data_IF_506858206734
#
_entry.id   IF_506858206734
#
_cell.length_a   1.000
_cell.length_b   1.000
_cell.length_c   1.000
_cell.angle_alpha   90.00
_cell.angle_beta   90.00
_cell.angle_gamma   90.00
#
_symmetry.space_group_name_H-M   'P 1'
#
loop_
_entity.id
_entity.type
_entity.pdbx_description
1 polymer ?
#
# COMPACT_ATOMS: atom_id res chain seq x y z
N UNK A 1 -8.93 -11.03 0.06
CA UNK A 1 -7.80 -10.33 0.99
C UNK A 1 -8.30 -8.48 0.65
N UNK A 2 -8.76 -8.16 -0.02
CA UNK A 2 -8.95 -6.56 -0.10
C UNK A 2 -10.00 -6.11 0.43
N UNK A 3 -11.11 -6.93 0.80
CA UNK A 3 -11.93 -6.75 1.87
C UNK A 3 -12.03 -6.59 3.34
N UNK A 4 -11.31 -7.76 3.83
CA UNK A 4 -11.28 -8.31 4.97
C UNK A 4 -9.83 -6.74 5.28
N UNK A 5 -8.75 -6.03 4.83
CA UNK A 5 -8.17 -5.06 4.63
C UNK A 5 -8.92 -3.93 4.72
N UNK A 6 -9.95 -3.81 3.70
CA UNK A 6 -10.82 -2.34 3.73
C UNK A 6 -11.80 -2.32 5.40
N UNK A 7 -12.14 -3.42 5.46
CA UNK A 7 -12.79 -3.41 6.86
C UNK A 7 -12.33 -3.53 8.38
N UNK A 8 -10.44 -3.55 7.86
CA UNK A 8 -10.02 -3.13 9.01
C UNK A 8 -9.48 -2.03 9.19
N UNK A 9 -9.05 -1.12 7.88
CA UNK A 9 -9.10 0.19 7.90
C UNK A 9 -10.37 1.06 8.02
N UNK A 10 -11.31 0.79 7.44
CA UNK A 10 -12.43 2.03 8.27
C UNK A 10 -12.84 1.52 9.88
N UNK A 11 -12.28 0.91 10.51
CA UNK A 11 -11.63 1.02 11.87
C UNK A 11 -10.63 2.15 12.61
N UNK A 12 -10.39 2.58 11.71
CA UNK A 12 -9.38 3.49 12.19
C UNK A 12 -9.61 5.27 12.27
N UNK A 13 -9.54 6.08 13.72
CA UNK A 13 -9.78 7.34 13.25
C UNK A 13 -9.04 7.62 12.33
N UNK A 14 -9.95 8.59 11.71
CA UNK A 14 -9.22 9.33 10.42
C UNK A 14 -10.29 9.14 8.75
N UNK A 15 -10.67 7.67 8.64
CA UNK A 15 -11.06 7.06 8.03
C UNK A 15 -12.83 6.76 7.59
N UNK A 16 -13.28 7.02 7.04
CA UNK A 16 -14.84 7.10 7.11
C UNK A 16 -15.19 6.52 5.84
N UNK A 17 -16.55 5.82 5.97
CA UNK A 17 -17.42 5.26 4.68
C UNK A 17 -17.30 6.34 3.78
N UNK A 18 -17.24 7.82 3.35
CA UNK A 18 -16.94 8.36 2.61
C UNK A 18 -15.81 8.24 1.57
N UNK A 19 -14.67 7.44 2.12
CA UNK A 19 -13.41 7.23 1.51
C UNK A 19 -13.63 5.91 1.24
N UNK A 20 -14.49 5.07 0.86
CA UNK A 20 -14.72 3.93 0.73
C UNK A 20 -13.82 3.06 -0.48
N UNK A 21 -14.64 4.21 -1.56
CA UNK A 21 -13.98 4.06 -3.22
C UNK A 21 -12.30 4.28 -3.20
N UNK A 22 -12.41 4.93 -2.98
CA UNK A 22 -10.85 5.26 -2.65
C UNK A 22 -9.96 4.27 -2.02
N UNK A 23 -10.65 3.90 -0.94
CA UNK A 23 -9.55 3.19 -0.23
C UNK A 23 -9.63 1.50 -0.68
N UNK A 24 -10.66 1.45 -1.41
CA UNK A 24 -10.87 0.16 -2.34
C UNK A 24 -9.61 0.02 -3.43
N UNK A 25 -9.75 1.00 -4.16
CA UNK A 25 -8.50 1.11 -5.24
C UNK A 25 -7.22 1.25 -4.92
N UNK A 26 -6.83 2.16 -3.73
CA UNK A 26 -5.65 2.59 -2.75
C UNK A 26 -5.11 1.20 -2.42
N UNK A 27 -6.04 0.35 -1.57
CA UNK A 27 -5.67 -1.14 -1.60
C UNK A 27 -5.04 -2.02 -2.76
N UNK A 28 -6.05 -1.98 -4.08
CA UNK A 28 -5.78 -2.56 -4.49
C UNK A 28 -4.01 -2.59 -5.72
N UNK A 29 -3.97 -1.42 -5.28
CA UNK A 29 -3.16 -0.66 -6.32
C UNK A 29 -1.81 -1.36 -5.22
N UNK A 30 -1.96 -1.30 -3.71
CA UNK A 30 -0.79 -1.76 -2.75
C UNK A 30 -0.87 -3.02 -2.69
N UNK A 31 -1.36 -3.81 -3.60
CA UNK A 31 -1.47 -5.19 -3.42
C UNK A 31 -0.67 -5.66 -4.73
N UNK A 32 -0.74 -4.89 -5.92
CA UNK A 32 0.00 -5.06 -7.07
C UNK A 32 1.12 -4.71 -6.71
N UNK A 33 1.63 -3.46 -6.21
CA UNK A 33 3.14 -3.41 -5.96
C UNK A 33 3.58 -4.39 -4.89
N UNK A 34 3.04 -5.10 -3.63
CA UNK A 34 3.15 -6.09 -2.83
C UNK A 34 3.65 -7.16 -3.67
N UNK A 35 2.71 -7.14 -4.49
CA UNK A 35 3.13 -8.61 -5.66
C UNK A 35 4.49 -8.23 -6.23
N UNK A 36 4.58 -7.37 -6.88
CA UNK A 36 6.23 -7.03 -7.86
C UNK A 36 7.11 -7.55 -6.43
N UNK A 37 7.40 -6.37 -5.32
CA UNK A 37 8.06 -6.92 -4.62
C UNK A 37 8.05 -7.98 -4.37
N UNK A 38 7.75 -8.90 -4.14
CA UNK A 38 7.74 -10.15 -3.45
C UNK A 38 7.66 -11.03 -4.76
N UNK A 39 7.76 -10.68 -6.22
CA UNK A 39 8.11 -11.52 -7.61
C UNK A 39 7.09 -12.86 -7.10
N UNK A 40 5.48 -12.45 -7.08
CA UNK A 40 4.54 -12.88 -7.44
C UNK A 40 3.89 -12.55 -8.63
N UNK A 41 3.33 -13.76 -9.48
CA UNK A 41 2.52 -13.37 -10.18
C UNK A 41 1.25 -12.62 -10.70
N UNK A 42 0.07 -11.71 -11.13
CA UNK A 42 -0.89 -11.57 -10.87
C UNK A 42 -1.87 -12.20 -10.68
N UNK A 43 -2.00 -13.32 -10.96
CA UNK A 43 -3.17 -14.38 -10.60
C UNK A 43 -2.62 -14.76 -9.03
N UNK A 44 -1.34 -14.48 -8.86
CA UNK A 44 -0.89 -15.55 -7.60
C UNK A 44 -1.97 -15.31 -6.43
N UNK A 45 -2.54 -15.93 -5.30
CA UNK A 45 -2.52 -15.42 -3.96
C UNK A 45 -1.29 -15.30 -2.88
N UNK A 46 -1.46 -13.70 -2.69
CA UNK A 46 -0.26 -13.35 -1.61
C UNK A 46 -0.50 -14.22 -0.39
N UNK A 47 0.28 -14.33 0.60
CA UNK A 47 0.31 -14.78 1.84
C UNK A 47 -0.68 -14.17 3.11
N UNK A 48 -1.19 -14.63 4.09
CA UNK A 48 -1.87 -13.76 4.95
C UNK A 48 -1.03 -12.70 5.42
N UNK A 49 0.26 -13.54 5.84
CA UNK A 49 1.17 -12.57 6.93
C UNK A 49 1.94 -11.45 6.05
N UNK A 50 1.38 -10.65 4.73
CA UNK A 50 1.49 -9.87 3.89
C UNK A 50 0.35 -8.24 4.17
N UNK A 51 -0.76 -9.13 4.64
CA UNK A 51 -1.71 -8.49 4.93
C UNK A 51 -1.18 -7.12 5.97
N UNK A 52 -0.47 -6.60 6.65
CA UNK A 52 0.25 -5.56 7.48
C UNK A 52 0.65 -4.46 6.71
N UNK A 53 1.82 -5.26 5.78
CA UNK A 53 2.56 -4.51 5.05
C UNK A 53 1.97 -3.67 4.13
N UNK A 54 0.87 -4.66 3.45
CA UNK A 54 -0.14 -3.94 2.50
C UNK A 54 -1.23 -2.47 3.18
N UNK A 55 -1.47 -2.81 4.10
CA UNK A 55 -2.12 -1.91 5.25
C UNK A 55 -1.58 -0.29 5.48
N UNK A 56 0.05 -0.88 5.66
CA UNK A 56 0.86 0.15 6.22
C UNK A 56 1.15 0.82 4.58
N UNK A 57 1.22 0.44 3.24
CA UNK A 57 1.17 0.88 2.19
C UNK A 57 0.28 1.51 1.72
N UNK A 58 -1.59 0.97 2.18
CA UNK A 58 -2.58 2.07 1.88
C UNK A 58 -2.18 3.38 2.52
N UNK A 59 -2.11 3.34 3.71
CA UNK A 59 -2.25 4.45 4.75
C UNK A 59 -1.19 5.36 4.06
N UNK A 60 0.19 4.71 3.61
CA UNK A 60 0.95 5.84 3.14
C UNK A 60 0.46 6.69 1.96
N UNK A 61 -0.48 5.93 1.24
CA UNK A 61 -1.13 6.60 0.13
C UNK A 61 -2.14 7.61 0.77
N UNK A 62 -2.74 7.03 1.29
CA UNK A 62 -4.28 7.92 1.89
C UNK A 62 -3.23 9.03 2.29
N UNK A 63 -2.13 8.97 3.32
CA UNK A 63 -1.67 10.56 3.99
C UNK A 63 -1.39 11.24 2.86
N UNK A 64 -0.32 10.65 2.03
CA UNK A 64 0.33 11.25 1.21
C UNK A 64 -0.80 12.12 -0.08
N UNK A 65 -2.15 11.93 -0.54
CA UNK A 65 -2.98 12.41 -1.26
C UNK A 65 -3.74 13.43 -0.52
N UNK A 66 -4.11 13.11 0.98
CA UNK A 66 -4.48 14.18 2.00
C UNK A 66 -3.41 15.25 2.11
N UNK A 67 -1.93 15.38 2.21
CA UNK A 67 -1.31 15.98 2.58
C UNK A 67 -0.63 16.78 0.71
N UNK A 68 -0.73 16.18 -0.24
CA UNK A 68 -0.74 16.75 -1.36
C UNK A 68 -2.15 17.84 -1.97
N UNK A 69 -3.25 17.49 -1.38
CA UNK A 69 -4.40 18.27 -1.52
C UNK A 69 -4.04 19.51 -0.12
N UNK A 70 -3.33 19.24 0.90
CA UNK A 70 -3.11 20.56 1.69
C UNK A 70 -1.79 21.64 0.94
N UNK A 71 -1.10 20.75 0.59
CA UNK A 71 0.22 21.26 -0.26
C UNK A 71 0.47 21.38 -1.72
N UNK A 72 -1.19 21.39 -2.13
CA UNK A 72 -1.65 22.47 -3.59
C UNK A 72 -1.15 23.72 -3.68
N UNK A 73 -0.64 24.37 -2.40
CA UNK A 73 -0.24 25.56 -3.05
C UNK A 73 1.66 25.45 -3.48
N UNK A 74 2.09 24.05 -3.35
CA UNK A 74 3.92 24.38 -4.09
C UNK A 74 3.80 22.54 -4.20
N UNK A 75 4.44 22.43 -5.64
CA UNK A 75 5.54 21.35 -6.15
C UNK A 75 4.53 20.18 -6.50
N UNK A 76 4.38 20.18 -8.12
CA UNK A 76 4.25 19.21 -8.82
C UNK A 76 5.75 18.07 -8.66
N UNK A 77 5.48 16.73 -7.84
CA UNK A 77 6.71 16.03 -8.14
C UNK A 77 6.14 14.47 -8.92
N UNK A 78 6.10 14.41 -10.03
CA UNK A 78 6.67 13.75 -10.98
C UNK A 78 7.48 13.14 -11.00
N UNK A 79 8.05 11.92 -10.56
CA UNK A 79 9.12 11.24 -10.64
C UNK A 79 9.28 9.48 -9.09
N UNK A 80 9.06 8.80 -10.71
CA UNK A 80 9.12 7.48 -10.34
C UNK A 80 10.66 7.33 -10.01
N UNK A 81 11.33 7.14 -8.68
CA UNK A 81 12.84 7.46 -8.01
C UNK A 81 12.49 6.48 -6.92
N UNK A 82 12.77 4.92 -7.19
CA UNK A 82 13.68 4.01 -6.82
C UNK A 82 13.04 3.88 -4.92
N UNK A 83 11.52 3.33 -4.88
CA UNK A 83 10.72 2.78 -3.44
C UNK A 83 11.64 2.38 -2.90
N UNK A 84 12.21 1.24 -2.55
CA UNK A 84 13.18 0.52 -1.61
C UNK A 84 13.73 1.55 -0.49
N UNK A 85 14.47 2.42 -0.42
CA UNK A 85 14.73 2.99 1.11
C UNK A 85 13.88 4.22 1.53
N UNK A 86 12.80 4.16 1.11
CA UNK A 86 11.71 5.09 1.65
C UNK A 86 10.79 4.11 2.57
N UNK A 87 10.70 2.81 1.92
CA UNK A 87 9.92 1.87 2.83
C UNK A 87 9.96 2.28 4.24
N UNK A 88 8.59 1.81 4.74
CA UNK A 88 9.04 1.55 6.27
C UNK A 88 9.71 -0.06 6.73
N UNK A 89 10.59 0.01 7.95
CA UNK A 89 11.27 -0.81 8.19
C UNK A 89 10.72 -2.43 7.97
N UNK A 90 9.30 -2.37 8.57
CA UNK A 90 8.51 -3.15 8.89
C UNK A 90 7.88 -3.73 7.33
N UNK A 91 7.41 -2.85 6.36
CA UNK A 91 7.26 -3.13 5.17
C UNK A 91 8.77 -4.11 4.18
N UNK A 92 9.68 -3.44 4.85
CA UNK A 92 10.72 -4.18 4.38
C UNK A 92 10.98 -5.29 4.78
N UNK A 93 10.78 -5.61 5.90
CA UNK A 93 10.78 -6.87 7.08
C UNK A 93 10.03 -7.74 6.32
N UNK A 94 8.83 -7.37 6.19
CA UNK A 94 7.75 -8.35 5.24
C UNK A 94 8.19 -9.37 4.06
N UNK A 95 9.06 -7.60 3.43
CA UNK A 95 9.22 -8.28 2.00
C UNK A 95 10.27 -9.10 1.93
N UNK A 96 11.52 -9.00 2.85
CA UNK A 96 12.50 -9.95 2.96
C UNK A 96 11.97 -11.61 3.69
N UNK A 97 10.97 -11.42 3.94
CA UNK A 97 9.90 -12.84 4.41
C UNK A 97 9.82 -13.17 3.46
N UNK A 98 9.21 -12.98 2.50
CA UNK A 98 7.98 -14.00 1.61
C UNK A 98 8.52 -13.77 -0.32
N UNK A 99 9.47 -12.54 -0.02
CA UNK A 99 9.87 -12.35 -1.24
C UNK A 99 10.58 -13.80 -2.08
N UNK A 100 10.13 -13.72 -3.42
CA UNK A 100 10.59 -15.92 -4.19
C UNK A 100 11.25 -15.42 -5.07
N UNK A 101 12.73 -16.27 -5.18
CA UNK A 101 13.96 -15.54 -6.05
C UNK A 101 13.26 -15.16 -7.33
N UNK A 102 13.84 -14.23 -8.34
CA UNK A 102 13.22 -13.58 -9.22
C UNK A 102 13.58 -15.13 -10.32
N UNK A 103 12.18 -15.76 -11.47
CA UNK A 103 12.01 -16.27 -12.58
C UNK A 103 12.43 -15.97 -13.45
#
# INVERSE_FOLDING_TARGET
MEKKILKELLKRPGMSEQDWELLEDMIHDSIIDMRSYLNYEDEESLPEGVIPAVKELTLIRFNKDGVEGIASESQSFGGSTTYMDALPDQVKRTIRRYRRLPR
#
